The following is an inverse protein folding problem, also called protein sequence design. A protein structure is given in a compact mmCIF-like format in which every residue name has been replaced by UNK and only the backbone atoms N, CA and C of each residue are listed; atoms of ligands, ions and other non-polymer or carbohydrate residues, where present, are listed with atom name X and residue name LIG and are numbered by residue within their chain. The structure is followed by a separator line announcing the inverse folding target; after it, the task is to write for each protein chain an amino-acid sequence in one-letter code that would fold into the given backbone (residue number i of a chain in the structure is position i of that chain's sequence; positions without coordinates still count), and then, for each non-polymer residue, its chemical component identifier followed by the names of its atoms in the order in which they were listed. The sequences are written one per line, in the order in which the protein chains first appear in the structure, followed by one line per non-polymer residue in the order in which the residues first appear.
data_IF_455165015423
#
_entry.id   IF_455165015423
#
_cell.length_a   1.000
_cell.length_b   1.000
_cell.length_c   1.000
_cell.angle_alpha   90.00
_cell.angle_beta   90.00
_cell.angle_gamma   90.00
#
_symmetry.space_group_name_H-M   'P 1'
#
loop_
_entity.id
_entity.type
_entity.pdbx_description
1 polymer ?
#
# COMPACT_ATOMS: atom_id res chain seq x y z
N UNK A 1 0.22 -26.24 9.18
CA UNK A 1 -1.03 -26.53 10.04
C UNK A 1 -1.62 -25.79 11.26
N UNK A 2 -0.82 -25.65 12.16
CA UNK A 2 -1.05 -25.09 13.78
C UNK A 2 -1.44 -22.91 13.06
N UNK A 3 -0.22 -22.72 12.57
CA UNK A 3 -0.10 -21.13 12.20
C UNK A 3 -1.50 -20.73 11.28
N UNK A 4 -1.94 -22.19 10.20
CA UNK A 4 -3.21 -21.61 9.77
C UNK A 4 -4.61 -21.50 11.08
N UNK A 5 -4.18 -22.51 11.57
CA UNK A 5 -5.34 -22.78 12.38
C UNK A 5 -5.50 -22.05 13.94
N UNK A 6 -4.46 -21.31 14.28
CA UNK A 6 -4.03 -19.85 15.15
C UNK A 6 -4.83 -18.82 14.67
N UNK A 7 -4.42 -18.70 13.35
CA UNK A 7 -4.72 -17.30 12.68
C UNK A 7 -6.41 -17.60 12.51
N UNK A 8 -7.08 -18.80 11.38
CA UNK A 8 -8.18 -18.77 11.74
C UNK A 8 -9.34 -18.54 13.34
N UNK A 9 -8.37 -19.00 13.95
CA UNK A 9 -9.36 -19.31 15.14
C UNK A 9 -9.39 -17.45 15.92
N UNK A 10 -8.36 -16.95 15.53
CA UNK A 10 -7.86 -15.52 16.00
C UNK A 10 -8.64 -14.57 15.37
N UNK A 11 -9.36 -15.03 14.17
CA UNK A 11 -10.15 -14.01 13.41
C UNK A 11 -11.85 -14.31 13.40
N UNK A 12 -12.00 -16.13 14.14
CA UNK A 12 -13.36 -16.20 14.09
C UNK A 12 -13.80 -15.86 15.78
N UNK A 13 -12.92 -15.54 16.79
CA UNK A 13 -13.19 -14.62 17.89
C UNK A 13 -13.38 -12.81 17.46
N UNK A 14 -12.32 -12.56 16.21
CA UNK A 14 -12.71 -11.38 16.14
C UNK A 14 -13.88 -11.04 15.33
N UNK A 15 -14.51 -11.87 14.71
CA UNK A 15 -16.29 -12.08 14.25
C UNK A 15 -15.61 -11.53 12.56
N UNK A 16 -14.55 -12.16 12.14
CA UNK A 16 -14.21 -11.64 10.84
C UNK A 16 -14.79 -13.05 9.74
N UNK A 17 -14.78 -13.95 10.31
CA UNK A 17 -14.86 -15.31 9.54
C UNK A 17 -15.69 -15.99 10.11
N UNK A 18 -16.41 -17.03 9.54
CA UNK A 18 -17.10 -17.93 10.42
C UNK A 18 -17.19 -19.56 9.40
N UNK A 19 -17.29 -20.50 9.75
CA UNK A 19 -17.15 -22.15 9.12
C UNK A 19 -18.77 -21.78 7.95
N UNK A 20 -17.85 -22.19 7.02
CA UNK A 20 -19.00 -21.94 5.89
C UNK A 20 -19.34 -23.90 5.27
N UNK A 21 -20.48 -23.19 5.20
CA UNK A 21 -21.00 -24.33 3.91
C UNK A 21 -21.40 -23.95 2.61
N UNK A 22 -20.30 -23.42 1.96
CA UNK A 22 -20.31 -22.98 0.87
C UNK A 22 -19.61 -24.03 -0.34
N UNK A 23 -20.65 -23.69 -1.49
CA UNK A 23 -20.07 -24.98 -2.62
C UNK A 23 -19.04 -24.58 -3.14
N UNK A 24 -18.13 -23.29 -2.94
CA UNK A 24 -16.57 -22.74 -2.97
C UNK A 24 -16.07 -22.96 -2.42
N UNK A 25 -14.73 -23.13 -2.59
CA UNK A 25 -13.50 -23.28 -2.05
C UNK A 25 -12.30 -22.96 -2.56
N UNK A 26 -11.25 -21.97 -1.68
CA UNK A 26 -9.99 -21.50 -2.00
C UNK A 26 -8.77 -21.94 -0.98
N UNK A 27 -7.94 -23.19 -1.96
CA UNK A 27 -7.22 -23.65 -0.64
C UNK A 27 -6.01 -22.64 0.10
N UNK A 28 -5.91 -22.46 1.24
CA UNK A 28 -5.28 -21.39 1.85
C UNK A 28 -3.49 -22.34 2.24
N UNK A 29 -2.65 -21.68 2.28
CA UNK A 29 -1.38 -21.84 2.41
C UNK A 29 -0.47 -20.84 3.35
N UNK A 30 0.52 -20.80 4.25
CA UNK A 30 1.10 -20.15 4.47
C UNK A 30 2.93 -19.87 4.10
N UNK A 31 3.54 -19.11 3.80
CA UNK A 31 4.89 -18.62 3.45
C UNK A 31 5.49 -17.93 4.53
N UNK A 32 6.75 -18.19 4.68
CA UNK A 32 7.59 -17.27 5.80
C UNK A 32 8.06 -15.91 5.04
N UNK A 33 7.64 -14.91 6.48
CA UNK A 33 8.07 -13.49 6.14
C UNK A 33 9.74 -13.50 6.21
N UNK A 34 10.20 -12.45 5.71
CA UNK A 34 11.65 -12.04 5.39
C UNK A 34 12.16 -11.64 7.20
N UNK A 35 10.88 -11.25 8.20
CA UNK A 35 11.62 -10.75 9.35
C UNK A 35 10.56 -11.74 10.30
N UNK A 36 10.95 -12.89 10.05
CA UNK A 36 10.36 -13.92 10.78
C UNK A 36 8.44 -13.79 11.05
N UNK A 37 7.85 -15.15 11.00
CA UNK A 37 6.45 -15.28 11.40
C UNK A 37 5.88 -15.90 10.23
N UNK A 38 5.04 -15.81 10.05
CA UNK A 38 4.14 -16.32 8.66
C UNK A 38 3.22 -15.75 7.88
N UNK A 39 3.22 -15.81 6.93
CA UNK A 39 2.06 -14.83 6.00
C UNK A 39 1.26 -16.09 5.46
N UNK A 40 -0.07 -16.05 5.91
CA UNK A 40 -0.94 -16.74 5.57
C UNK A 40 -1.80 -16.00 4.20
N UNK A 41 -2.04 -17.11 3.45
CA UNK A 41 -2.39 -16.82 1.61
C UNK A 41 -3.21 -17.74 1.21
N UNK A 42 -4.21 -16.92 0.26
CA UNK A 42 -5.59 -17.81 -0.05
C UNK A 42 -5.35 -17.54 -1.49
N UNK A 43 -5.63 -18.94 -2.12
CA UNK A 43 -5.19 -19.10 -3.65
C UNK A 43 -6.85 -18.72 -4.53
N UNK A 44 -6.85 -17.39 -4.45
CA UNK A 44 -8.19 -17.04 -5.10
C UNK A 44 -8.37 -16.76 -6.47
N UNK A 45 -7.06 -17.33 -7.35
CA UNK A 45 -6.80 -17.39 -8.89
C UNK A 45 -8.14 -17.74 -9.50
N UNK A 46 -8.53 -18.74 -9.12
CA UNK A 46 -9.96 -18.83 -9.79
C UNK A 46 -11.10 -18.20 -9.92
N UNK A 47 -10.97 -17.54 -8.88
CA UNK A 47 -12.01 -16.51 -8.61
C UNK A 47 -11.95 -15.23 -8.88
N UNK A 48 -10.44 -14.80 -8.88
CA UNK A 48 -10.21 -14.09 -9.61
C UNK A 48 -10.55 -13.81 -10.69
N UNK A 49 -10.19 -14.78 -11.74
CA UNK A 49 -10.55 -15.06 -13.41
C UNK A 49 -11.83 -14.72 -13.50
N UNK A 50 -12.41 -15.07 -12.42
CA UNK A 50 -14.18 -14.90 -12.85
C UNK A 50 -14.40 -13.62 -12.69
N UNK A 51 -13.83 -13.13 -11.73
CA UNK A 51 -14.13 -11.42 -11.40
C UNK A 51 -13.76 -10.46 -12.39
N UNK A 52 -14.81 -9.70 -12.27
CA UNK A 52 -14.80 -8.78 -13.14
C UNK A 52 -14.23 -7.64 -12.75
N UNK A 53 -13.16 -6.84 -13.33
CA UNK A 53 -11.94 -5.96 -12.49
C UNK A 53 -12.76 -4.69 -12.57
N UNK A 54 -12.27 -4.54 -11.14
CA UNK A 54 -12.95 -2.65 -10.65
C UNK A 54 -12.03 -1.92 -11.35
N UNK A 55 -12.60 -0.79 -12.39
CA UNK A 55 -12.02 0.25 -13.11
C UNK A 55 -12.01 1.40 -12.07
N UNK A 56 -11.13 1.60 -11.57
CA UNK A 56 -11.09 2.63 -9.99
C UNK A 56 -10.01 3.71 -10.76
N UNK A 57 -9.96 4.82 -10.54
CA UNK A 57 -9.28 5.95 -11.54
C UNK A 57 -8.45 5.96 -9.90
N UNK A 58 -6.96 5.33 -10.48
CA UNK A 58 -5.36 5.16 -9.43
C UNK A 58 -4.93 6.82 -9.80
N UNK A 59 -4.72 7.92 -8.63
CA UNK A 59 -4.43 8.94 -9.45
C UNK A 59 -2.97 8.72 -9.66
N UNK A 60 -2.34 9.64 -10.96
CA UNK A 60 -0.63 8.78 -11.24
C UNK A 60 -0.16 9.45 -10.07
N UNK A 61 1.29 8.60 -9.36
CA UNK A 61 1.69 8.90 -8.88
C UNK A 61 2.64 10.74 -8.85
N UNK A 62 2.97 10.98 -9.91
CA UNK A 62 3.09 12.54 -10.36
C UNK A 62 2.28 13.61 -9.54
N UNK A 63 0.69 13.69 -9.74
CA UNK A 63 0.17 14.19 -9.07
C UNK A 63 -0.26 14.67 -7.72
N UNK A 64 0.16 13.35 -7.11
CA UNK A 64 0.37 13.38 -5.68
C UNK A 64 1.88 14.02 -5.23
N UNK A 65 2.70 13.61 -5.93
CA UNK A 65 3.67 14.11 -5.56
C UNK A 65 3.87 15.91 -5.49
N UNK A 66 3.29 15.90 -7.05
CA UNK A 66 3.24 17.56 -7.46
C UNK A 66 2.18 18.39 -6.42
N UNK A 67 1.40 17.66 -5.59
CA UNK A 67 0.25 18.42 -4.78
C UNK A 67 1.08 18.73 -3.32
N UNK A 68 2.29 17.97 -3.18
CA UNK A 68 2.89 17.96 -1.84
C UNK A 68 4.38 19.09 -2.27
N UNK A 69 4.33 19.89 -3.29
CA UNK A 69 5.22 21.14 -4.09
C UNK A 69 5.09 21.87 -2.57
N UNK A 70 6.24 22.94 -2.54
CA UNK A 70 6.52 24.11 -1.66
C UNK A 70 6.03 23.68 -0.05
N UNK A 71 5.88 22.04 0.03
CA UNK A 71 6.01 22.02 1.38
C UNK A 71 6.98 21.50 1.92
N UNK A 72 7.56 21.99 3.45
CA UNK A 72 8.41 22.25 3.89
C UNK A 72 8.77 20.90 4.98
N UNK A 73 7.35 20.22 5.91
CA UNK A 73 7.39 19.67 6.78
C UNK A 73 6.34 18.15 6.34
N UNK A 74 6.52 17.04 6.47
CA UNK A 74 6.31 16.06 6.27
C UNK A 74 5.29 14.91 7.16
N UNK A 75 4.76 14.46 6.95
CA UNK A 75 4.18 12.68 7.95
C UNK A 75 3.92 11.74 6.94
N UNK A 76 3.67 10.85 7.18
CA UNK A 76 3.81 9.23 6.44
C UNK A 76 3.41 8.35 6.86
N UNK A 77 1.78 8.15 6.67
CA UNK A 77 1.10 6.92 7.55
C UNK A 77 0.88 6.00 6.83
N UNK A 78 1.40 4.49 7.20
CA UNK A 78 0.43 3.07 6.93
C UNK A 78 -0.49 2.72 7.54
N UNK A 79 -1.67 2.69 6.96
CA UNK A 79 -2.50 2.57 6.97
C UNK A 79 -2.85 0.61 7.19
N UNK A 80 -3.38 0.09 8.61
CA UNK A 80 -3.30 -1.00 9.16
C UNK A 80 -4.02 -1.40 8.00
N UNK A 81 -3.74 -2.95 7.74
CA UNK A 81 -4.62 -4.30 7.37
C UNK A 81 -5.76 -3.64 7.18
N UNK A 82 -6.26 -2.66 6.03
CA UNK A 82 -7.41 -2.13 5.99
C UNK A 82 -8.40 -2.94 5.13
N UNK A 83 -8.26 -4.02 4.42
CA UNK A 83 -8.97 -4.68 4.06
C UNK A 83 -10.00 -5.42 4.87
N UNK A 84 -9.61 -6.10 5.95
CA UNK A 84 -10.18 -6.36 6.78
C UNK A 84 -11.40 -5.69 7.91
N UNK A 85 -10.86 -4.64 7.49
CA UNK A 85 -12.10 -3.52 8.39
C UNK A 85 -13.46 -3.16 7.28
N UNK A 86 -13.51 -3.70 6.67
CA UNK A 86 -14.30 -3.12 5.00
C UNK A 86 -15.36 -5.28 5.12
N UNK A 87 -16.31 -4.63 5.35
CA UNK A 87 -17.55 -5.93 5.16
C UNK A 87 -17.80 -6.41 3.77
N UNK A 88 -17.85 -7.47 3.97
CA UNK A 88 -18.26 -8.13 2.88
C UNK A 88 -19.53 -7.66 2.77
N UNK A 89 -20.00 -8.03 1.09
CA UNK A 89 -21.79 -8.05 0.57
C UNK A 89 -22.20 -9.44 0.84
N UNK A 90 -23.01 -9.72 1.89
CA UNK A 90 -23.76 -10.66 2.23
C UNK A 90 -24.20 -11.70 1.49
N UNK A 91 -24.16 -11.47 -0.20
CA UNK A 91 -24.14 -11.80 -1.30
C UNK A 91 -23.09 -12.75 -1.60
N UNK A 92 -21.95 -12.46 -1.20
CA UNK A 92 -20.57 -12.66 -1.78
C UNK A 92 -19.52 -12.87 -0.55
N UNK A 93 -20.56 -13.45 0.46
CA UNK A 93 -19.47 -14.02 1.42
C UNK A 93 -19.17 -15.34 1.21
N UNK A 94 -20.34 -16.67 0.45
CA UNK A 94 -19.96 -17.30 0.24
C UNK A 94 -18.96 -18.05 -0.73
N UNK A 95 -18.53 -16.99 -1.79
CA UNK A 95 -17.73 -16.84 -2.42
C UNK A 95 -15.86 -16.61 -1.92
N UNK A 96 -15.85 -16.05 -1.03
CA UNK A 96 -14.52 -15.81 -0.06
C UNK A 96 -14.70 -17.12 0.76
N UNK A 97 -15.34 -18.22 0.51
CA UNK A 97 -14.73 -19.49 1.46
C UNK A 97 -13.38 -20.15 1.09
N UNK A 98 -12.83 -20.76 2.18
CA UNK A 98 -11.84 -20.91 2.13
C UNK A 98 -10.92 -22.37 2.97
N UNK A 99 -10.47 -23.25 2.24
CA UNK A 99 -10.01 -24.76 3.02
C UNK A 99 -8.77 -24.55 3.83
N UNK A 100 -8.43 -25.02 4.75
CA UNK A 100 -7.62 -25.27 5.87
C UNK A 100 -6.92 -26.57 5.70
N UNK A 101 -5.20 -27.05 5.90
CA UNK A 101 -4.89 -28.44 5.54
C UNK A 101 -5.54 -28.83 6.79
N UNK A 102 -5.85 -28.79 7.73
CA UNK A 102 -7.16 -28.93 9.13
C UNK A 102 -8.05 -29.99 8.02
N UNK A 103 -8.98 -29.79 6.89
CA UNK A 103 -9.99 -29.83 6.70
C UNK A 103 -11.47 -29.15 7.33
N UNK A 104 -10.79 -27.65 7.52
CA UNK A 104 -11.60 -26.77 7.67
C UNK A 104 -11.60 -25.83 6.44
N UNK A 105 -13.70 -25.62 6.42
CA UNK A 105 -13.89 -24.65 5.69
C UNK A 105 -14.50 -23.09 6.17
N UNK A 106 -13.73 -22.12 5.77
CA UNK A 106 -13.96 -21.03 6.31
C UNK A 106 -14.66 -19.85 5.77
N UNK A 107 -15.63 -18.69 5.92
CA UNK A 107 -15.77 -17.93 4.97
C UNK A 107 -15.84 -16.31 5.36
N UNK A 108 -15.30 -15.44 4.99
CA UNK A 108 -14.83 -13.95 5.47
C UNK A 108 -15.94 -13.09 5.05
N UNK A 109 -16.16 -12.66 6.47
CA UNK A 109 -17.89 -11.80 6.44
C UNK A 109 -17.14 -10.53 6.58
N UNK A 110 -15.56 -9.94 6.65
CA UNK A 110 -14.82 -8.52 6.02
C UNK A 110 -14.13 -9.04 5.29
N UNK A 111 -13.40 -8.33 4.06
CA UNK A 111 -12.79 -8.56 2.66
C UNK A 111 -11.27 -8.81 3.04
N UNK A 112 -10.90 -9.87 2.60
CA UNK A 112 -9.37 -11.04 2.96
C UNK A 112 -9.03 -10.59 2.01
N UNK A 113 -7.18 -11.12 1.95
CA UNK A 113 -6.69 -10.85 1.36
C UNK A 113 -6.69 -11.28 -0.10
N UNK A 114 -5.93 -11.02 -1.25
CA UNK A 114 -5.98 -11.63 -2.14
C UNK A 114 -7.10 -12.08 -3.63
N UNK A 115 -8.38 -11.54 -2.84
CA UNK A 115 -9.43 -10.49 -3.74
C UNK A 115 -8.84 -9.52 -5.07
N UNK A 116 -9.00 -10.04 -6.23
CA UNK A 116 -8.82 -9.21 -7.31
C UNK A 116 -9.11 -7.61 -6.85
N UNK A 117 -10.51 -7.32 -6.93
CA UNK A 117 -10.90 -5.83 -6.29
C UNK A 117 -10.67 -5.05 -5.37
N UNK A 118 -10.06 -6.16 -4.39
CA UNK A 118 -9.78 -5.49 -2.49
C UNK A 118 -8.97 -4.52 -2.57
N UNK A 119 -7.83 -4.19 -3.30
CA UNK A 119 -6.98 -3.28 -3.48
C UNK A 119 -8.16 -1.24 -3.85
N UNK A 120 -8.80 -1.75 -5.38
CA UNK A 120 -9.76 -0.84 -5.47
C UNK A 120 -10.78 -0.66 -4.72
N UNK A 121 -11.32 -1.52 -4.08
CA UNK A 121 -12.53 -1.22 -3.27
C UNK A 121 -11.69 -0.22 -2.13
N UNK A 122 -10.62 -0.78 -1.11
CA UNK A 122 -9.96 0.01 -0.13
C UNK A 122 -9.73 1.27 -0.22
N UNK A 123 -8.97 1.42 -1.58
CA UNK A 123 -8.42 2.79 -2.20
C UNK A 123 -9.40 3.87 -2.51
N UNK A 124 -11.03 3.13 -2.72
CA UNK A 124 -11.89 4.19 -3.03
C UNK A 124 -12.83 4.21 -1.59
N UNK A 125 -12.76 3.28 -0.95
CA UNK A 125 -13.28 3.65 0.42
C UNK A 125 -12.39 5.07 1.36
N UNK A 126 -10.94 4.79 1.33
CA UNK A 126 -10.36 5.68 2.10
C UNK A 126 -10.02 6.94 0.93
N UNK A 127 -9.93 7.25 0.23
CA UNK A 127 -10.11 8.46 -1.05
C UNK A 127 -11.39 8.84 -0.62
N UNK A 128 -12.72 8.50 -0.52
CA UNK A 128 -13.93 9.14 0.05
C UNK A 128 -13.96 9.14 1.05
N UNK A 129 -13.60 8.87 2.27
CA UNK A 129 -13.68 9.00 3.82
C UNK A 129 -12.47 10.60 3.80
N UNK A 130 -11.68 10.33 3.22
CA UNK A 130 -10.18 11.34 3.40
C UNK A 130 -10.71 12.61 2.58
N UNK A 131 -11.36 12.57 1.60
CA UNK A 131 -11.77 13.54 0.82
C UNK A 131 -11.66 14.97 1.18
N UNK A 132 -12.24 15.43 2.58
CA UNK A 132 -12.47 16.94 3.06
C UNK A 132 -10.93 17.42 3.24
N UNK A 133 -9.73 16.87 3.41
CA UNK A 133 -7.79 16.79 3.78
C UNK A 133 -6.93 16.62 2.81
N UNK A 134 -7.71 16.00 1.51
CA UNK A 134 -6.99 15.70 0.59
C UNK A 134 -5.99 16.49 -0.12
N UNK A 135 -5.87 18.05 -0.01
CA UNK A 135 -5.55 18.79 0.03
C UNK A 135 -4.31 19.12 0.53
N UNK A 136 -4.16 18.92 1.57
CA UNK A 136 -2.94 18.42 2.61
C UNK A 136 -3.06 17.07 2.93
N UNK A 137 -3.44 16.02 3.27
CA UNK A 137 -3.43 14.81 3.44
C UNK A 137 -3.91 14.10 1.63
N UNK A 138 -3.48 13.73 1.03
CA UNK A 138 -3.32 12.98 -0.42
C UNK A 138 -2.86 11.14 0.08
N UNK A 139 -4.24 10.70 0.01
CA UNK A 139 -4.43 8.76 0.34
C UNK A 139 -4.11 8.09 -1.10
N UNK A 140 -2.63 7.32 -1.67
CA UNK A 140 -2.49 6.25 -2.10
C UNK A 140 -2.66 4.73 -1.29
N UNK A 141 -3.78 3.54 -1.74
CA UNK A 141 -4.09 2.94 -1.03
C UNK A 141 -3.87 2.77 0.41
N UNK A 142 -2.94 2.33 1.05
CA UNK A 142 -2.64 2.25 2.37
C UNK A 142 -2.09 3.00 2.83
N UNK A 143 -1.34 4.04 2.22
CA UNK A 143 -0.47 5.21 2.34
C UNK A 143 -1.11 6.28 2.66
N UNK A 144 -1.25 7.02 3.33
CA UNK A 144 -1.56 8.71 3.91
C UNK A 144 -0.69 9.81 3.75
N UNK A 145 -0.31 10.52 2.88
CA UNK A 145 0.85 11.45 3.37
C UNK A 145 0.74 13.18 3.47
N UNK A 146 1.34 13.32 4.75
CA UNK A 146 0.19 14.45 4.99
C UNK A 146 1.41 15.74 4.76
N UNK A 147 1.27 16.63 4.13
CA UNK A 147 2.36 18.05 4.20
C UNK A 147 2.03 19.45 4.17
N UNK A 148 2.78 19.81 4.66
CA UNK A 148 2.47 21.41 5.52
C UNK A 148 3.64 22.35 5.02
N UNK A 149 3.60 23.45 5.07
CA UNK A 149 3.89 24.95 4.84
C UNK A 149 3.33 25.93 5.94
N UNK A 150 4.47 27.22 6.00
CA UNK A 150 3.91 27.95 6.65
C UNK A 150 3.18 28.91 5.93
N UNK A 151 1.90 29.48 6.41
CA UNK A 151 0.70 29.83 6.26
C UNK A 151 -0.08 30.94 7.08
N UNK A 152 -0.43 32.12 6.49
CA UNK A 152 -1.36 32.87 7.45
C UNK A 152 -0.71 33.26 8.85
N UNK A 153 0.70 33.71 8.72
CA UNK A 153 1.57 33.59 9.92
C UNK A 153 1.58 32.66 10.78
N UNK A 154 1.63 30.80 10.83
CA UNK A 154 1.47 29.87 11.54
C UNK A 154 3.00 29.54 10.87
N UNK A 155 3.64 29.11 11.79
CA UNK A 155 4.73 28.38 11.37
C UNK A 155 4.30 27.47 10.77
N UNK A 156 4.94 26.21 10.10
CA UNK A 156 5.51 25.02 9.33
C UNK A 156 4.76 23.97 10.75
N UNK A 157 5.14 24.26 11.66
CA UNK A 157 4.96 22.88 12.56
C UNK A 157 3.31 23.52 13.23
N UNK A 158 2.96 24.29 13.45
CA UNK A 158 1.49 24.86 13.79
C UNK A 158 0.43 24.07 12.86
N UNK A 159 0.72 24.04 11.66
CA UNK A 159 -0.12 23.81 10.15
C UNK A 159 0.02 22.41 10.91
N UNK A 160 1.31 22.04 10.53
CA UNK A 160 1.41 20.65 10.35
C UNK A 160 0.53 19.81 11.64
N UNK A 161 0.54 20.54 12.90
CA UNK A 161 -0.30 19.96 13.85
C UNK A 161 -1.54 20.01 13.54
N UNK A 162 -2.37 20.75 12.79
CA UNK A 162 -3.45 21.30 13.11
C UNK A 162 -3.89 20.38 11.62
N UNK A 163 -2.83 20.29 10.93
CA UNK A 163 -3.67 19.24 9.69
C UNK A 163 -3.55 17.61 10.12
N UNK A 164 -2.67 17.43 11.25
CA UNK A 164 -2.71 16.19 11.58
C UNK A 164 -3.66 16.35 12.75
N UNK A 165 -4.55 17.14 13.49
CA UNK A 165 -5.50 16.71 14.39
C UNK A 165 -6.84 16.62 13.40
N UNK A 166 -7.02 17.42 11.88
CA UNK A 166 -8.08 16.99 11.15
C UNK A 166 -7.97 15.63 11.11
N UNK A 167 -6.72 15.64 10.22
CA UNK A 167 -6.96 14.15 9.98
C UNK A 167 -7.43 12.86 10.63
N UNK A 168 -6.59 13.12 11.85
CA UNK A 168 -7.00 12.18 13.17
C UNK A 168 -8.15 12.48 13.77
N UNK A 169 -8.75 12.92 13.41
CA UNK A 169 -10.21 12.79 14.12
C UNK A 169 -11.24 12.42 13.74
N UNK A 170 -11.19 13.32 11.45
CA UNK A 170 -11.64 12.07 11.20
C UNK A 170 -11.47 10.43 10.67
N UNK A 171 -10.05 9.81 10.66
CA UNK A 171 -9.70 9.11 11.09
C UNK A 171 -10.46 7.82 11.83
N UNK A 172 -10.47 8.67 13.18
CA UNK A 172 -11.25 8.00 14.51
C UNK A 172 -12.56 8.09 14.07
N UNK A 173 -13.52 8.88 13.84
CA UNK A 173 -14.73 9.25 13.14
C UNK A 173 -15.02 7.48 12.35
N UNK A 174 -14.26 7.60 11.41
CA UNK A 174 -14.03 6.48 10.60
C UNK A 174 -13.72 5.24 10.95
N UNK A 175 -13.10 4.82 12.39
CA UNK A 175 -12.31 3.58 12.63
C UNK A 175 -11.20 3.69 11.54
N UNK A 176 -10.84 4.21 11.45
CA UNK A 176 -9.09 3.94 10.48
C UNK A 176 -8.03 4.26 11.52
N UNK A 177 -6.88 2.72 11.02
CA UNK A 177 -6.14 2.86 12.16
C UNK A 177 -4.91 2.59 11.28
N UNK A 178 -3.71 3.48 11.77
CA UNK A 178 -2.61 3.51 11.59
C UNK A 178 -1.57 2.42 12.25
N UNK A 179 -0.36 2.02 11.56
CA UNK A 179 0.92 1.22 11.74
C UNK A 179 1.81 2.24 12.48
N UNK A 180 1.78 2.50 13.73
CA UNK A 180 2.75 3.13 13.96
C UNK A 180 3.99 3.23 13.81
N UNK A 181 4.49 1.89 13.63
CA UNK A 181 5.68 1.55 13.67
C UNK A 181 6.36 1.75 12.16
N UNK A 182 5.53 2.23 11.42
CA UNK A 182 5.68 2.15 10.39
C UNK A 182 5.32 4.03 9.51
N UNK A 183 4.66 4.46 10.57
CA UNK A 183 4.54 5.87 10.52
C UNK A 183 5.61 6.68 10.58
N UNK A 184 5.55 7.94 9.84
CA UNK A 184 6.89 8.65 10.17
C UNK A 184 5.68 10.40 10.49
N UNK A 185 6.50 11.16 11.13
CA UNK A 185 5.87 12.68 11.71
C UNK A 185 7.00 13.42 11.94
N UNK A 186 6.35 14.30 10.91
CA UNK A 186 7.28 15.90 11.15
C UNK A 186 8.38 16.04 10.45
N UNK A 187 9.07 14.69 9.43
CA UNK A 187 10.13 15.33 9.21
C UNK A 187 10.12 16.25 8.31
N UNK A 188 11.12 16.34 7.63
CA UNK A 188 12.29 17.34 6.22
C UNK A 188 11.78 16.70 4.90
N UNK A 189 11.82 15.20 4.90
CA UNK A 189 11.62 14.19 4.07
C UNK A 189 10.89 12.79 4.35
N UNK A 190 10.11 12.90 2.96
CA UNK A 190 9.04 11.05 3.32
C UNK A 190 9.57 10.44 2.35
N UNK A 191 9.43 9.04 2.30
CA UNK A 191 9.00 8.01 1.19
C UNK A 191 7.81 8.26 0.73
N UNK A 192 7.59 8.74 -0.70
CA UNK A 192 6.24 8.41 -0.99
C UNK A 192 6.56 7.63 -2.17
N UNK A 193 6.17 6.80 -3.03
CA UNK A 193 5.51 6.14 -3.89
C UNK A 193 6.41 5.73 -4.92
N UNK A 194 7.84 4.99 -3.91
CA UNK A 194 9.30 4.69 -4.56
C UNK A 194 9.92 6.25 -4.60
N UNK A 195 9.68 7.05 -4.30
CA UNK A 195 10.83 8.62 -4.24
C UNK A 195 11.23 9.01 -2.66
N UNK A 196 11.86 9.82 -2.51
CA UNK A 196 11.68 10.56 -1.62
C UNK A 196 11.79 12.18 -1.85
N UNK A 197 10.66 12.52 -1.00
CA UNK A 197 9.75 13.90 -1.45
C UNK A 197 10.22 15.29 0.14
N UNK A 198 10.65 16.07 -0.21
CA UNK A 198 11.27 16.94 0.67
C UNK A 198 10.95 18.53 0.55
N UNK A 199 11.48 19.25 0.86
CA UNK A 199 11.85 20.73 1.19
C UNK A 199 12.28 20.85 -0.29
N UNK A 200 13.36 20.53 -0.53
CA UNK A 200 14.37 20.83 -1.60
C UNK A 200 13.78 19.70 -2.79
N UNK A 201 12.68 19.36 -2.94
CA UNK A 201 12.46 18.70 -4.38
C UNK A 201 11.80 17.11 -3.92
N UNK A 202 12.14 16.70 -5.35
CA UNK A 202 11.66 15.04 -5.24
C UNK A 202 13.43 14.54 -5.60
N UNK A 203 13.59 12.95 -5.25
CA UNK A 203 15.02 12.51 -4.94
C UNK A 203 14.63 11.02 -5.12
N UNK A 204 15.68 10.37 -5.89
CA UNK A 204 15.04 8.97 -6.18
C UNK A 204 15.65 8.29 -4.65
N UNK A 205 14.94 7.14 -4.47
CA UNK A 205 15.57 6.25 -3.11
C UNK A 205 16.29 6.16 -2.89
N UNK A 206 17.40 6.23 -1.86
CA UNK A 206 18.97 6.02 -1.83
C UNK A 206 19.28 4.52 -1.41
N UNK A 207 18.18 3.73 -1.06
CA UNK A 207 18.40 2.32 -1.38
C UNK A 207 18.16 1.48 -2.64
N UNK A 208 17.33 2.42 -3.45
CA UNK A 208 17.51 2.02 -4.83
C UNK A 208 18.54 2.40 -6.09
N UNK A 209 19.24 3.64 -5.59
CA UNK A 209 20.08 4.85 -6.14
C UNK A 209 21.47 3.68 -6.02
N UNK A 210 21.41 3.21 -4.67
CA UNK A 210 23.03 2.18 -4.39
C UNK A 210 22.91 0.78 -4.77
N UNK A 211 21.18 0.07 -5.13
CA UNK A 211 21.11 -1.31 -5.53
C UNK A 211 21.86 -0.77 -7.55
N UNK A 212 21.38 0.56 -7.91
CA UNK A 212 22.18 0.46 -9.13
C UNK A 212 23.35 0.81 -8.87
N UNK A 213 24.07 1.55 -8.04
CA UNK A 213 25.66 1.61 -8.08
C UNK A 213 26.28 0.53 -7.96
N UNK A 214 25.77 -0.21 -6.83
CA UNK A 214 26.57 -1.64 -6.57
C UNK A 214 25.88 -2.77 -7.56
N UNK A 215 25.28 -2.74 -8.80
CA UNK A 215 25.15 -3.42 -9.67
C UNK A 215 26.27 -4.24 -10.06
N UNK A 216 26.88 -5.52 -10.52
CA UNK A 216 27.35 -6.02 -11.10
C UNK A 216 27.80 -5.63 -12.55
N UNK A 217 28.71 -5.70 -13.54
CA UNK A 217 28.93 -4.95 -14.57
C UNK A 217 28.32 -5.94 -15.57
N UNK A 218 27.75 -5.81 -16.10
CA UNK A 218 26.97 -6.75 -17.33
C UNK A 218 27.64 -7.75 -17.69
N UNK A 219 27.68 -9.04 -18.06
CA UNK A 219 28.31 -9.99 -18.65
C UNK A 219 28.13 -10.33 -20.03
N UNK A 220 26.79 -10.42 -19.79
CA UNK A 220 26.13 -10.71 -21.45
C UNK A 220 24.91 -9.98 -21.70
N UNK A 221 24.25 -10.12 -22.55
CA UNK A 221 22.96 -9.52 -23.10
C UNK A 221 21.91 -9.67 -21.92
N UNK A 222 21.53 -10.65 -21.63
CA UNK A 222 20.44 -10.78 -20.83
C UNK A 222 20.75 -10.30 -19.64
N UNK A 223 21.89 -9.73 -18.69
CA UNK A 223 22.32 -9.23 -17.26
C UNK A 223 22.11 -8.13 -18.12
N UNK A 224 22.88 -7.70 -19.62
CA UNK A 224 22.39 -6.17 -19.45
C UNK A 224 20.95 -5.96 -19.33
N UNK A 225 20.30 -6.69 -19.98
CA UNK A 225 19.08 -5.72 -20.20
C UNK A 225 17.89 -6.27 -18.77
N UNK A 226 18.46 -7.38 -17.57
CA UNK A 226 18.26 -6.63 -16.46
C UNK A 226 18.70 -4.99 -15.55
N UNK A 227 19.83 -5.49 -16.05
CA UNK A 227 20.60 -3.48 -15.86
C UNK A 227 19.51 -2.59 -16.17
N UNK A 228 19.24 -2.25 -17.75
CA UNK A 228 18.63 -1.23 -18.19
C UNK A 228 17.37 -1.09 -17.99
N UNK A 229 16.54 -2.45 -17.55
CA UNK A 229 15.40 -2.42 -17.25
C UNK A 229 15.14 -1.85 -15.52
N UNK A 230 16.43 -2.15 -14.57
CA UNK A 230 16.53 -1.32 -13.12
C UNK A 230 16.62 0.16 -13.77
N UNK A 231 17.53 0.62 -14.48
CA UNK A 231 18.04 2.02 -14.34
C UNK A 231 17.22 2.72 -15.03
N UNK A 232 16.06 2.18 -15.66
CA UNK A 232 14.92 3.17 -15.90
C UNK A 232 14.48 3.63 -15.09
N UNK A 233 14.64 3.14 -14.10
CA UNK A 233 14.02 4.28 -12.78
C UNK A 233 14.81 5.59 -12.42
N UNK A 234 15.32 5.67 -13.23
CA UNK A 234 16.40 6.83 -13.01
C UNK A 234 16.13 7.75 -14.24
N UNK A 235 15.43 7.70 -15.13
CA UNK A 235 15.48 8.21 -16.54
C UNK A 235 14.74 9.67 -16.09
N UNK A 236 13.90 9.96 -14.81
CA UNK A 236 13.75 11.24 -14.56
C UNK A 236 14.49 12.50 -13.87
N UNK A 237 15.50 11.87 -13.47
CA UNK A 237 16.50 12.22 -12.65
C UNK A 237 18.06 12.62 -13.42
N UNK A 238 17.55 11.59 -14.67
CA UNK A 238 19.63 11.60 -15.25
C UNK A 238 18.94 12.69 -16.46
N UNK A 239 19.61 14.11 -16.33
CA UNK A 239 19.98 14.51 -17.67
C UNK A 239 20.17 13.55 -18.99
N UNK A 240 19.26 13.95 -20.46
CA UNK A 240 19.71 13.25 -20.98
C UNK A 240 19.98 11.60 -20.62
N UNK A 241 19.18 10.77 -20.44
CA UNK A 241 19.30 9.31 -19.85
C UNK A 241 19.49 8.98 -21.23
N UNK A 242 18.44 8.46 -22.16
CA UNK A 242 18.56 8.33 -23.50
C UNK A 242 19.80 8.36 -24.43
N UNK A 243 20.63 9.40 -24.32
CA UNK A 243 21.55 9.55 -24.90
C UNK A 243 22.58 8.63 -23.93
N UNK A 244 22.21 9.19 -22.70
CA UNK A 244 23.85 8.21 -22.04
C UNK A 244 23.76 6.44 -21.87
N UNK A 245 22.31 5.76 -22.59
CA UNK A 245 22.36 4.69 -22.41
C UNK A 245 22.41 4.31 -23.70
N UNK A 246 22.26 4.73 -25.24
CA UNK A 246 22.20 4.83 -26.48
C UNK A 246 23.37 3.46 -26.90
N UNK A 247 25.02 3.46 -26.01
CA UNK A 247 25.82 3.05 -26.36
C UNK A 247 25.35 1.26 -26.06
N UNK A 248 24.51 1.38 -25.00
CA UNK A 248 24.53 0.02 -24.23
C UNK A 248 22.95 -0.75 -24.84
N UNK A 249 22.14 0.06 -25.99
CA UNK A 249 20.98 -0.86 -26.19
C UNK A 249 21.41 -1.65 -28.00
#
# INVERSE_FOLDING_TARGET
VKAIDDFFESRRKAGQVRESKSPHSAPTFCVKKAQGGWRIVHAYNKLNDATVPAQTPIPRKDVIIDSMALSTIFSALDLRDGFYQILMRESDIPLTAVSTPSGMLWEWLVMPQGLKNAPATFNRCVTHLLRSVRDFAPSYFDDVFIHSRAVDGKSEVEMHKEHLRKLFALMRKHKLYANLKKCIFGASEIPVLGCLVGKNGVRPDPGKVRVINEWPTPSNVKELRQFLGLATYLCKYVSNYAGKIRPLS
#
